data_IF_702563679383
#
_entry.id   IF_702563679383
#
_cell.length_a   1.000
_cell.length_b   1.000
_cell.length_c   1.000
_cell.angle_alpha   90.00
_cell.angle_beta   90.00
_cell.angle_gamma   90.00
#
_symmetry.space_group_name_H-M   'P 1'
#
loop_
_entity.id
_entity.type
_entity.pdbx_description
1 polymer ?
#
# COMPACT_ATOMS: atom_id res chain seq x y z
N UNK A 1 -1.11 -26.24 -68.59
CA UNK A 1 -1.06 -27.41 -68.73
C UNK A 1 0.28 -27.93 -67.59
N UNK A 2 -0.02 -29.06 -66.81
CA UNK A 2 -0.17 -29.68 -65.72
C UNK A 2 1.57 -30.59 -65.20
N UNK A 3 1.54 -30.32 -63.71
CA UNK A 3 1.16 -31.86 -63.36
C UNK A 3 1.60 -31.14 -61.69
N UNK A 4 1.08 -31.72 -60.49
CA UNK A 4 0.37 -32.50 -60.27
C UNK A 4 1.05 -33.51 -59.02
N UNK A 5 1.09 -33.50 -57.98
CA UNK A 5 1.30 -34.39 -56.83
C UNK A 5 0.54 -33.69 -56.02
N UNK A 6 -0.56 -34.52 -55.05
CA UNK A 6 -1.49 -35.45 -54.64
C UNK A 6 -0.74 -36.32 -53.34
N UNK A 7 -2.00 -36.36 -52.60
CA UNK A 7 -2.04 -37.47 -51.59
C UNK A 7 -2.19 -36.76 -50.15
N UNK A 8 -2.50 -36.94 -48.98
CA UNK A 8 -3.87 -37.20 -48.64
C UNK A 8 -4.07 -36.56 -47.44
N UNK A 9 -5.35 -36.62 -47.09
CA UNK A 9 -6.39 -35.91 -46.16
C UNK A 9 -6.67 -37.08 -45.54
N UNK A 10 -7.23 -37.74 -44.13
CA UNK A 10 -7.41 -38.41 -43.29
C UNK A 10 -7.30 -37.90 -41.56
N UNK A 11 -7.81 -37.46 -40.63
CA UNK A 11 -9.83 -37.72 -40.45
C UNK A 11 -10.35 -36.88 -39.49
N UNK A 12 -11.16 -35.81 -40.08
CA UNK A 12 -12.23 -35.65 -39.25
C UNK A 12 -13.09 -35.90 -38.99
N UNK A 13 -13.53 -36.60 -38.03
CA UNK A 13 -14.88 -37.58 -37.27
C UNK A 13 -14.53 -37.96 -36.11
N UNK A 14 -15.55 -37.90 -35.53
CA UNK A 14 -15.51 -38.69 -34.13
C UNK A 14 -16.88 -37.71 -33.58
N UNK A 15 -18.11 -38.37 -33.69
CA UNK A 15 -19.25 -38.59 -33.27
C UNK A 15 -19.98 -38.20 -31.98
N UNK A 16 -20.50 -36.62 -32.41
CA UNK A 16 -21.87 -36.18 -31.81
C UNK A 16 -22.61 -36.95 -31.70
N UNK A 17 -23.10 -37.88 -30.82
CA UNK A 17 -24.40 -38.66 -30.91
C UNK A 17 -24.17 -38.97 -28.63
N UNK A 18 -25.14 -38.76 -27.91
CA UNK A 18 -25.47 -39.34 -26.78
C UNK A 18 -26.18 -38.34 -25.86
N UNK A 19 -27.43 -38.17 -26.68
CA UNK A 19 -28.96 -37.77 -26.12
C UNK A 19 -28.87 -38.18 -24.16
N UNK A 20 -28.53 -36.47 -23.73
CA UNK A 20 -29.19 -36.81 -22.47
C UNK A 20 -30.57 -36.24 -22.27
N UNK A 21 -31.25 -36.75 -22.85
CA UNK A 21 -32.71 -36.92 -22.24
C UNK A 21 -33.25 -37.82 -21.24
N UNK A 22 -33.36 -37.01 -19.82
CA UNK A 22 -33.85 -37.62 -19.00
C UNK A 22 -33.91 -36.18 -17.82
N UNK A 23 -35.34 -35.96 -18.16
CA UNK A 23 -36.16 -35.34 -17.66
C UNK A 23 -36.92 -36.09 -16.28
N UNK A 24 -37.25 -35.90 -15.32
CA UNK A 24 -37.74 -36.21 -14.21
C UNK A 24 -37.22 -36.15 -12.74
N UNK A 25 -37.30 -35.91 -12.11
CA UNK A 25 -38.11 -35.82 -10.40
C UNK A 25 -37.55 -36.78 -9.65
N UNK A 26 -36.99 -36.26 -8.15
CA UNK A 26 -37.42 -36.08 -6.90
C UNK A 26 -37.28 -35.29 -6.24
N UNK A 27 -37.67 -34.23 -5.82
CA UNK A 27 -38.27 -33.54 -4.62
C UNK A 27 -38.68 -34.82 -3.46
N UNK A 28 -37.36 -34.79 -3.10
CA UNK A 28 -37.74 -35.32 -1.47
C UNK A 28 -37.56 -34.06 -0.31
N UNK A 29 -38.63 -33.63 0.58
CA UNK A 29 -38.56 -32.77 1.39
C UNK A 29 -38.06 -33.81 2.78
N UNK A 30 -36.91 -32.73 2.85
CA UNK A 30 -36.48 -33.47 4.37
C UNK A 30 -36.43 -31.80 5.36
N UNK A 31 -37.63 -31.93 5.92
CA UNK A 31 -37.94 -30.79 6.93
C UNK A 31 -38.09 -31.74 8.02
N UNK A 32 -36.81 -31.84 8.78
CA UNK A 32 -36.87 -32.49 9.96
C UNK A 32 -36.43 -31.13 11.36
N UNK A 33 -36.97 -30.51 11.47
CA UNK A 33 -37.49 -29.44 12.73
C UNK A 33 -37.01 -30.18 13.82
N UNK A 34 -36.08 -30.61 14.36
CA UNK A 34 -36.57 -31.22 15.92
C UNK A 34 -36.16 -29.92 16.56
N UNK A 35 -37.32 -29.69 17.42
CA UNK A 35 -36.83 -28.50 18.54
C UNK A 35 -36.36 -29.29 19.57
N UNK A 36 -35.39 -28.15 19.33
CA UNK A 36 -34.09 -27.85 20.62
C UNK A 36 -34.29 -26.26 20.82
N UNK A 37 -34.72 -25.97 22.28
CA UNK A 37 -34.78 -24.54 22.69
C UNK A 37 -33.33 -23.82 22.48
N UNK A 38 -33.74 -22.61 21.38
CA UNK A 38 -32.87 -22.24 20.59
C UNK A 38 -32.36 -20.27 21.86
N UNK A 39 -32.21 -21.02 22.76
CA UNK A 39 -31.49 -20.15 23.92
C UNK A 39 -30.51 -20.52 25.07
N UNK A 40 -29.27 -20.94 24.10
CA UNK A 40 -27.92 -21.35 24.68
C UNK A 40 -27.01 -21.01 23.75
N UNK A 41 -26.98 -20.65 22.42
CA UNK A 41 -25.69 -20.73 21.55
C UNK A 41 -25.85 -19.39 20.80
N UNK A 42 -25.57 -18.55 22.24
CA UNK A 42 -24.39 -16.98 21.65
C UNK A 42 -23.47 -17.70 21.83
N UNK A 43 -22.65 -17.70 20.93
CA UNK A 43 -21.29 -18.69 20.52
C UNK A 43 -20.45 -17.36 21.31
N UNK A 44 -19.72 -17.47 22.18
CA UNK A 44 -18.68 -16.76 22.59
C UNK A 44 -17.84 -17.13 21.31
N UNK A 45 -18.04 -16.79 20.43
CA UNK A 45 -16.20 -16.63 19.67
C UNK A 45 -15.48 -16.39 20.12
N UNK A 46 -14.35 -16.63 20.57
CA UNK A 46 -13.14 -15.79 21.33
C UNK A 46 -12.70 -14.70 20.13
N UNK A 47 -13.20 -13.24 20.36
CA UNK A 47 -12.30 -12.70 19.57
C UNK A 47 -11.15 -13.09 19.15
N UNK A 48 -10.63 -13.83 17.98
CA UNK A 48 -9.01 -14.42 17.64
C UNK A 48 -8.95 -13.35 16.96
N UNK A 49 -7.76 -12.41 18.32
CA UNK A 49 -6.83 -11.45 18.31
C UNK A 49 -5.88 -11.73 17.34
N UNK A 50 -6.12 -12.01 15.85
CA UNK A 50 -4.87 -12.47 15.08
C UNK A 50 -3.88 -12.00 14.74
N UNK A 51 -3.22 -11.37 16.12
CA UNK A 51 -2.02 -10.81 15.70
C UNK A 51 -0.68 -11.54 14.70
N UNK A 52 -0.66 -10.56 14.03
CA UNK A 52 -0.09 -11.05 11.97
C UNK A 52 1.18 -11.14 12.77
N UNK A 53 1.72 -12.61 12.62
CA UNK A 53 2.89 -13.38 12.81
C UNK A 53 4.00 -13.31 11.35
N UNK A 54 4.75 -12.71 11.14
CA UNK A 54 5.90 -13.32 10.01
C UNK A 54 6.07 -14.67 10.14
N UNK A 55 6.33 -15.40 9.07
CA UNK A 55 6.68 -16.89 8.84
C UNK A 55 8.01 -17.20 8.54
N UNK A 56 8.66 -17.48 8.75
CA UNK A 56 9.79 -18.13 7.82
C UNK A 56 9.99 -17.84 6.28
N UNK A 57 8.46 -18.77 5.96
CA UNK A 57 7.94 -18.41 4.29
C UNK A 57 7.77 -17.51 3.84
N UNK A 58 7.35 -16.34 4.45
CA UNK A 58 7.65 -14.96 4.27
C UNK A 58 9.16 -14.14 3.88
N UNK A 59 9.62 -14.66 5.22
CA UNK A 59 11.12 -14.03 4.38
C UNK A 59 11.56 -14.43 3.82
N UNK A 60 11.38 -15.50 3.15
CA UNK A 60 12.00 -16.67 2.45
C UNK A 60 11.44 -16.20 0.65
N UNK A 61 10.20 -15.51 0.72
CA UNK A 61 9.23 -15.25 -0.24
C UNK A 61 9.81 -13.71 -0.42
N UNK A 62 9.95 -12.92 0.27
CA UNK A 62 10.45 -11.61 0.52
C UNK A 62 12.23 -11.07 -0.37
N UNK A 63 12.50 -12.29 -0.01
CA UNK A 63 13.90 -11.92 0.30
C UNK A 63 14.34 -12.44 -1.61
N UNK A 64 13.27 -13.73 -2.05
CA UNK A 64 13.34 -14.30 -3.09
C UNK A 64 13.07 -13.13 -4.34
N UNK A 65 12.00 -12.19 -3.98
CA UNK A 65 11.52 -11.51 -4.87
C UNK A 65 12.00 -9.94 -5.16
N UNK A 66 12.58 -9.63 -4.07
CA UNK A 66 13.23 -8.48 -4.19
C UNK A 66 15.06 -8.57 -4.72
N UNK A 67 15.34 -9.49 -4.53
CA UNK A 67 16.72 -10.33 -5.09
C UNK A 67 16.50 -10.66 -6.85
N UNK A 68 15.29 -11.11 -7.18
CA UNK A 68 14.76 -11.16 -8.27
C UNK A 68 14.43 -10.44 -9.17
N UNK A 69 14.43 -9.18 -8.50
CA UNK A 69 14.52 -7.43 -9.22
C UNK A 69 15.94 -7.11 -9.39
N UNK A 70 16.82 -7.61 -9.19
CA UNK A 70 17.86 -6.89 -9.26
C UNK A 70 18.86 -6.65 -7.91
N UNK A 71 18.37 -6.75 -6.53
CA UNK A 71 18.49 -6.15 -5.57
C UNK A 71 19.89 -7.20 -4.96
N UNK A 72 20.87 -7.05 -4.64
CA UNK A 72 21.99 -7.88 -3.99
C UNK A 72 21.32 -8.29 -2.63
N UNK A 73 21.36 -9.77 -2.56
CA UNK A 73 21.19 -10.50 -1.13
C UNK A 73 21.08 -9.98 -0.40
N UNK A 74 22.60 -9.47 -0.14
CA UNK A 74 22.54 -9.02 2.02
C UNK A 74 21.61 -7.70 1.91
N UNK A 75 21.25 -6.99 0.91
CA UNK A 75 20.30 -5.68 1.32
C UNK A 75 19.14 -5.70 0.84
N UNK A 76 18.59 -6.76 0.26
CA UNK A 76 17.33 -7.59 0.45
C UNK A 76 17.17 -8.41 1.94
N UNK A 77 18.05 -9.10 2.20
CA UNK A 77 18.13 -10.04 3.42
C UNK A 77 17.77 -8.63 4.56
N UNK A 78 18.14 -7.11 4.76
CA UNK A 78 18.56 -6.64 5.75
C UNK A 78 16.82 -5.93 5.40
N UNK A 79 16.36 -5.48 4.03
CA UNK A 79 14.97 -4.96 3.97
C UNK A 79 14.09 -5.43 4.20
N UNK A 80 13.91 -7.21 4.14
CA UNK A 80 13.15 -8.03 4.54
C UNK A 80 13.17 -8.10 6.00
N UNK A 81 14.01 -8.35 6.39
CA UNK A 81 14.18 -8.53 8.11
C UNK A 81 14.43 -7.72 8.91
N UNK A 82 13.85 -5.94 8.75
CA UNK A 82 13.70 -4.76 8.82
C UNK A 82 12.26 -4.84 8.70
N UNK A 83 11.22 -5.20 8.30
CA UNK A 83 9.70 -4.96 7.41
C UNK A 83 9.12 -5.56 8.16
N UNK A 84 7.95 -5.26 9.23
CA UNK A 84 6.76 -5.89 9.99
C UNK A 84 5.89 -6.50 9.35
N UNK A 85 5.77 -6.61 7.80
CA UNK A 85 5.31 -7.39 6.83
C UNK A 85 6.26 -7.91 5.17
N UNK A 86 6.86 -8.59 5.78
CA UNK A 86 8.05 -8.70 4.44
C UNK A 86 7.37 -8.96 3.32
N UNK A 87 6.10 -9.84 2.44
CA UNK A 87 5.37 -9.88 1.90
C UNK A 87 4.88 -8.57 1.08
N UNK A 88 4.35 -7.81 2.05
CA UNK A 88 3.98 -6.66 1.79
C UNK A 88 4.91 -5.53 1.24
N UNK A 89 5.83 -5.54 2.14
CA UNK A 89 7.59 -5.16 1.36
C UNK A 89 7.59 -5.68 0.01
N UNK A 90 7.50 -6.83 -0.09
CA UNK A 90 8.45 -7.03 -1.67
C UNK A 90 7.72 -7.04 -2.66
N UNK A 91 6.01 -7.06 -2.21
CA UNK A 91 4.93 -6.29 -3.35
C UNK A 91 5.13 -5.07 -3.58
N UNK A 92 5.40 -4.69 -2.32
CA UNK A 92 5.93 -2.45 -2.80
C UNK A 92 6.74 -2.27 -3.56
N UNK A 93 7.66 -3.24 -3.52
CA UNK A 93 8.94 -3.07 -4.77
C UNK A 93 8.81 -3.46 -6.02
N UNK A 94 8.15 -4.85 -6.13
CA UNK A 94 8.10 -5.24 -7.18
C UNK A 94 7.00 -4.73 -8.04
N UNK A 95 6.06 -4.00 -7.16
CA UNK A 95 5.12 -3.33 -8.15
C UNK A 95 5.84 -2.09 -8.50
N UNK A 96 5.92 -1.95 -7.57
CA UNK A 96 6.80 -0.15 -7.89
C UNK A 96 7.67 0.09 -9.38
N UNK A 97 8.38 -1.05 -8.84
CA UNK A 97 10.02 -1.30 -10.10
C UNK A 97 9.12 -2.07 -11.28
N UNK A 98 8.20 -2.86 -10.97
CA UNK A 98 7.75 -3.18 -12.57
C UNK A 98 6.79 -2.16 -13.39
N UNK A 99 6.00 -1.15 -12.27
CA UNK A 99 4.85 -0.36 -12.87
C UNK A 99 5.73 1.73 -13.61
N UNK A 100 6.93 1.80 -12.83
CA UNK A 100 7.45 2.80 -13.05
C UNK A 100 8.68 3.03 -13.15
N UNK A 101 9.14 3.67 -13.21
CA UNK A 101 11.09 3.80 -14.07
C UNK A 101 11.82 4.55 -12.77
N UNK A 102 11.02 4.04 -11.17
CA UNK A 102 11.78 3.89 -9.92
C UNK A 102 12.55 2.69 -9.81
N UNK A 103 13.92 2.73 -9.19
CA UNK A 103 14.98 1.20 -9.46
C UNK A 103 14.29 0.21 -7.93
N UNK A 104 14.23 -0.70 -8.30
CA UNK A 104 13.96 -1.57 -7.32
C UNK A 104 15.06 -0.74 -5.88
N UNK A 105 15.67 -0.41 -5.77
CA UNK A 105 16.37 0.36 -4.82
C UNK A 105 15.80 1.29 -3.90
N UNK A 106 15.03 2.34 -4.69
CA UNK A 106 14.31 3.63 -4.75
C UNK A 106 13.26 3.30 -4.04
N UNK A 107 12.45 1.88 -4.53
CA UNK A 107 11.01 1.29 -4.26
C UNK A 107 11.76 1.19 -2.72
N UNK A 108 12.60 0.12 -2.31
CA UNK A 108 13.18 -0.58 -1.17
C UNK A 108 13.07 0.73 -0.42
N UNK A 109 14.14 1.57 -0.69
CA UNK A 109 13.92 3.01 0.13
C UNK A 109 12.78 3.88 0.65
N UNK A 110 11.67 4.11 0.10
CA UNK A 110 10.38 4.26 0.27
C UNK A 110 9.18 3.03 1.05
N UNK A 111 9.41 1.92 0.01
CA UNK A 111 8.52 1.20 0.77
C UNK A 111 8.73 0.24 2.55
N UNK A 112 9.80 0.60 2.94
CA UNK A 112 10.36 0.55 4.04
C UNK A 112 9.74 1.20 5.13
N UNK A 113 9.42 3.03 4.85
CA UNK A 113 9.27 3.35 5.24
C UNK A 113 7.79 4.20 5.65
N UNK A 114 7.03 3.08 5.54
CA UNK A 114 5.26 3.20 5.41
C UNK A 114 5.24 1.52 6.44
N UNK A 115 3.87 2.15 6.85
CA UNK A 115 2.79 0.92 7.54
C UNK A 115 1.71 -0.14 6.27
N UNK A 116 1.73 1.22 5.63
CA UNK A 116 0.81 -0.15 4.14
C UNK A 116 1.68 -0.19 3.10
N UNK A 117 2.64 -0.78 3.09
CA UNK A 117 3.65 -0.72 1.99
C UNK A 117 3.20 -0.77 0.37
N UNK A 118 1.66 -2.37 0.49
CA UNK A 118 0.98 -2.30 -0.63
C UNK A 118 0.30 -1.25 -1.28
N UNK A 119 -0.75 -0.29 -0.50
CA UNK A 119 -1.38 0.96 -0.79
C UNK A 119 -0.18 2.18 -1.13
N UNK A 120 0.75 2.35 -0.68
CA UNK A 120 1.60 2.92 -1.29
C UNK A 120 2.50 2.46 -2.66
N UNK A 121 2.54 1.76 -3.55
CA UNK A 121 3.02 0.93 -4.23
C UNK A 121 1.52 0.89 -5.02
N UNK A 122 0.76 1.09 -4.67
CA UNK A 122 -0.97 1.17 -5.57
C UNK A 122 -1.19 2.80 -6.16
N UNK A 123 -1.29 3.69 -4.90
CA UNK A 123 -0.93 5.13 -5.22
C UNK A 123 -0.14 5.36 -5.88
N UNK A 124 1.08 5.13 -6.02
CA UNK A 124 2.57 5.48 -7.01
C UNK A 124 2.32 4.87 -8.38
N UNK A 125 2.13 3.59 -8.30
CA UNK A 125 1.75 3.12 -9.95
C UNK A 125 0.31 3.38 -10.46
N UNK A 126 -1.01 4.22 -9.73
CA UNK A 126 -1.94 4.32 -10.39
C UNK A 126 -1.68 5.80 -10.87
N UNK A 127 -0.84 6.71 -9.96
CA UNK A 127 -0.56 8.11 -10.13
C UNK A 127 -0.05 8.24 -11.57
N UNK A 128 1.41 7.44 -11.12
CA UNK A 128 2.48 7.72 -12.24
C UNK A 128 1.75 7.39 -13.99
N UNK A 129 0.83 6.07 -13.95
CA UNK A 129 0.05 5.83 -15.12
C UNK A 129 -0.52 6.61 -16.02
N UNK A 130 -1.26 7.78 -15.37
CA UNK A 130 -1.99 9.12 -15.92
C UNK A 130 -0.96 10.09 -15.84
N UNK A 131 0.21 10.16 -15.55
CA UNK A 131 1.49 11.28 -15.26
C UNK A 131 2.12 10.73 -16.98
N UNK A 132 3.33 10.50 -15.77
CA UNK A 132 4.63 9.77 -16.51
C UNK A 132 5.41 8.47 -16.29
N UNK A 133 4.83 7.15 -16.32
CA UNK A 133 5.46 6.23 -15.39
C UNK A 133 7.11 5.99 -16.01
N UNK A 134 7.71 6.93 -16.85
CA UNK A 134 9.08 6.63 -17.22
C UNK A 134 10.27 7.48 -17.13
N UNK A 135 9.40 8.93 -16.15
CA UNK A 135 10.47 9.76 -15.88
C UNK A 135 10.57 9.63 -13.97
N UNK A 136 11.55 9.33 -13.66
CA UNK A 136 12.15 9.37 -12.12
C UNK A 136 11.85 10.62 -11.27
N UNK A 137 12.05 11.72 -11.70
CA UNK A 137 11.68 13.01 -10.92
C UNK A 137 10.95 13.22 -10.85
N UNK A 138 9.54 13.50 -11.50
CA UNK A 138 8.01 13.27 -11.12
C UNK A 138 7.81 12.21 -10.14
N UNK A 139 7.60 10.81 -10.24
CA UNK A 139 7.65 9.80 -9.50
C UNK A 139 8.09 10.18 -8.31
N UNK A 140 9.40 10.49 -7.84
CA UNK A 140 9.94 11.14 -6.26
C UNK A 140 8.70 11.70 -5.77
N UNK A 141 8.09 13.31 -6.41
CA UNK A 141 7.28 13.47 -6.05
C UNK A 141 6.13 12.96 -5.43
N UNK A 142 5.68 11.90 -6.48
CA UNK A 142 4.29 11.12 -6.22
C UNK A 142 4.59 11.01 -5.13
N UNK A 143 5.59 9.65 -4.88
CA UNK A 143 6.10 9.11 -3.95
C UNK A 143 6.20 9.59 -2.63
N UNK A 144 6.61 10.55 -2.70
CA UNK A 144 6.73 11.98 -1.13
C UNK A 144 5.31 12.04 -1.06
N UNK A 145 4.19 12.29 -1.51
CA UNK A 145 2.90 12.63 -1.43
C UNK A 145 2.11 11.32 -1.22
N UNK A 146 2.22 10.14 -1.44
CA UNK A 146 1.39 8.89 -1.54
C UNK A 146 1.67 8.50 -0.09
N UNK A 147 3.28 8.84 0.28
CA UNK A 147 3.94 8.20 1.80
C UNK A 147 3.34 8.72 2.65
N UNK A 148 3.03 10.14 2.39
CA UNK A 148 2.58 11.36 3.67
C UNK A 148 1.30 11.09 3.67
N UNK A 149 0.05 10.12 3.19
CA UNK A 149 -0.89 10.52 2.97
C UNK A 149 -1.42 9.62 4.10
N UNK A 150 -2.15 9.35 4.80
CA UNK A 150 -2.74 8.59 5.63
C UNK A 150 -3.18 7.42 5.44
N UNK A 151 -3.66 7.84 4.25
CA UNK A 151 -4.76 6.87 3.34
C UNK A 151 -4.78 6.70 1.63
N UNK A 152 -2.94 6.06 1.07
CA UNK A 152 -2.51 6.10 0.08
C UNK A 152 -3.83 5.54 -0.99
N UNK A 153 -4.53 4.83 -0.81
CA UNK A 153 -5.55 4.13 -2.10
C UNK A 153 -6.48 5.48 -2.06
N UNK A 154 -7.05 6.08 -1.14
CA UNK A 154 -8.41 7.23 -1.42
C UNK A 154 -7.28 8.53 -2.11
N UNK A 155 -6.09 8.93 -1.91
CA UNK A 155 -5.09 9.41 -2.17
C UNK A 155 -5.49 9.52 -3.58
N UNK A 156 -4.67 8.11 -4.05
CA UNK A 156 -4.32 8.11 -5.59
C UNK A 156 -6.10 8.32 -6.30
N UNK A 157 -6.90 7.55 -5.29
CA UNK A 157 -8.45 7.77 -6.30
C UNK A 157 -8.67 9.26 -6.60
N UNK A 158 -8.49 10.08 -5.61
CA UNK A 158 -8.69 11.62 -5.71
C UNK A 158 -7.86 11.92 -6.97
N UNK A 159 -6.72 11.96 -6.59
CA UNK A 159 -5.35 12.31 -7.74
C UNK A 159 -5.84 11.81 -9.25
N UNK A 160 -6.52 10.82 -9.74
CA UNK A 160 -6.71 10.16 -10.49
C UNK A 160 -8.30 10.53 -11.27
N UNK A 161 -9.09 10.32 -10.56
CA UNK A 161 -10.73 11.17 -10.80
C UNK A 161 -10.27 12.53 -10.92
N UNK A 162 -9.89 12.88 -10.12
CA UNK A 162 -9.76 14.96 -10.37
C UNK A 162 -8.98 14.96 -11.81
N UNK A 163 -8.15 14.58 -12.27
CA UNK A 163 -6.96 14.46 -13.51
C UNK A 163 -8.09 14.28 -14.87
N UNK A 164 -9.29 12.95 -14.63
CA UNK A 164 -9.42 12.32 -15.51
C UNK A 164 -10.57 13.22 -15.81
N UNK A 165 -11.39 14.18 -15.30
CA UNK A 165 -12.57 15.18 -15.49
C UNK A 165 -11.91 16.71 -15.80
N UNK A 166 -11.02 16.78 -14.97
CA UNK A 166 -10.65 18.48 -15.48
C UNK A 166 -8.78 18.09 -15.80
N UNK A 167 -8.46 18.89 -16.91
CA UNK A 167 -7.17 19.30 -17.35
C UNK A 167 -6.35 19.72 -15.80
N UNK A 168 -6.19 19.07 -14.73
CA UNK A 168 -5.07 19.74 -13.84
C UNK A 168 -3.79 18.74 -13.81
N UNK A 169 -2.75 20.33 -13.82
CA UNK A 169 -1.55 19.66 -13.80
C UNK A 169 -1.70 18.86 -12.41
N UNK A 170 -0.64 17.99 -12.62
CA UNK A 170 -0.33 16.82 -10.94
C UNK A 170 -0.06 17.27 -10.07
N UNK A 171 0.61 18.40 -10.05
CA UNK A 171 1.47 18.85 -8.75
C UNK A 171 0.11 19.65 -8.23
N UNK A 172 -1.18 20.21 -8.89
CA UNK A 172 -2.19 20.65 -8.64
C UNK A 172 -3.03 19.63 -7.53
N UNK A 173 -3.52 18.64 -9.14
CA UNK A 173 -4.09 17.16 -8.08
C UNK A 173 -3.31 16.91 -6.86
N UNK A 174 -2.12 16.68 -6.64
CA UNK A 174 -1.59 16.02 -5.75
C UNK A 174 -2.01 16.94 -4.34
N UNK A 175 -1.47 18.08 -4.25
CA UNK A 175 -2.07 19.31 -3.71
C UNK A 175 -3.39 19.20 -2.98
N UNK A 176 -4.38 19.17 -4.16
CA UNK A 176 -5.58 19.61 -3.77
C UNK A 176 -6.13 18.27 -2.61
N UNK A 177 -5.87 16.98 -3.13
CA UNK A 177 -5.91 15.67 -2.44
C UNK A 177 -4.91 15.46 -1.50
N UNK A 178 -4.07 15.92 -1.24
CA UNK A 178 -3.53 16.00 0.36
C UNK A 178 -4.01 16.62 1.67
N UNK A 179 -4.69 18.13 0.92
CA UNK A 179 -5.50 18.64 2.13
C UNK A 179 -6.83 18.31 2.04
N UNK A 180 -7.31 17.40 1.51
CA UNK A 180 -8.78 17.06 1.78
C UNK A 180 -8.30 15.50 2.55
N UNK A 181 -7.51 15.04 2.82
CA UNK A 181 -6.90 13.88 3.62
C UNK A 181 -6.55 14.44 4.89
N UNK A 182 -5.95 15.52 5.09
CA UNK A 182 -5.32 16.16 6.59
C UNK A 182 -6.29 17.02 7.33
N UNK A 183 -7.69 16.82 6.76
CA UNK A 183 -8.91 17.46 7.78
C UNK A 183 -8.62 16.98 9.51
N UNK A 184 -8.49 18.67 10.17
CA UNK A 184 -8.36 18.33 11.31
C UNK A 184 -9.51 17.19 11.92
N UNK A 185 -9.40 16.40 13.05
CA UNK A 185 -10.34 15.88 13.60
C UNK A 185 -10.99 16.72 15.12
N UNK A 186 -10.86 18.29 14.30
CA UNK A 186 -11.74 19.06 15.86
C UNK A 186 -12.87 19.39 15.10
N UNK A 187 -13.94 18.11 15.17
CA UNK A 187 -14.94 17.92 14.89
C UNK A 187 -15.58 17.31 15.96
N UNK A 188 -14.63 16.73 16.91
CA UNK A 188 -15.45 16.14 17.65
C UNK A 188 -15.68 17.91 19.14
N UNK A 189 -16.58 18.39 19.28
CA UNK A 189 -17.60 19.28 19.80
C UNK A 189 -16.61 19.01 21.48
N UNK A 190 -15.63 19.95 21.88
CA UNK A 190 -15.27 20.00 23.44
C UNK A 190 -16.84 20.20 24.17
N UNK A 191 -17.90 19.57 24.40
CA UNK A 191 -18.95 19.64 25.10
C UNK A 191 -18.28 18.04 26.16
N UNK A 192 -17.23 18.52 27.26
CA UNK A 192 -16.71 18.04 28.32
C UNK A 192 -18.02 18.57 29.32
N UNK A 193 -18.96 18.77 29.78
CA UNK A 193 -19.93 19.17 30.84
C UNK A 193 -19.05 19.72 31.82
N UNK A 194 -18.98 21.05 32.14
CA UNK A 194 -17.97 21.56 33.35
C UNK A 194 -18.64 20.47 34.86
N UNK A 195 -17.79 19.90 35.45
CA UNK A 195 -18.18 18.83 36.28
C UNK A 195 -17.12 17.49 36.53
N UNK A 196 -15.85 17.50 36.10
CA UNK A 196 -15.35 16.85 35.92
C UNK A 196 -14.38 17.28 36.49
N UNK A 197 -13.43 18.09 37.93
CA UNK A 197 -12.46 18.05 38.48
C UNK A 197 -11.62 17.15 38.64
N UNK A 198 -10.22 16.49 37.34
CA UNK A 198 -9.20 16.22 37.70
C UNK A 198 -8.64 16.86 38.84
N UNK A 199 -8.52 16.37 39.52
CA UNK A 199 -7.47 16.62 40.41
C UNK A 199 -6.09 16.18 40.32
N UNK A 200 -5.66 17.39 39.92
CA UNK A 200 -3.87 17.16 39.73
C UNK A 200 -2.84 17.70 41.34
N UNK A 201 -2.32 16.64 41.65
CA UNK A 201 -1.11 17.18 42.43
C UNK A 201 -0.31 17.87 41.97
N UNK A 202 -0.13 19.01 43.64
CA UNK A 202 0.46 20.43 43.02
C UNK A 202 2.25 20.32 42.78
N UNK A 203 2.38 19.70 41.36
CA UNK A 203 3.71 20.19 41.34
C UNK A 203 3.99 21.67 41.43
N UNK A 204 5.23 21.96 42.27
CA UNK A 204 5.39 22.94 43.14
C UNK A 204 6.80 24.09 41.63
N UNK A 205 6.11 25.22 41.17
CA UNK A 205 6.96 25.76 40.63
C UNK A 205 8.35 26.67 41.65
N UNK A 206 9.15 26.86 40.38
CA UNK A 206 9.99 28.13 40.74
C UNK A 206 9.92 29.02 39.86
N UNK A 207 9.99 30.19 40.18
CA UNK A 207 9.75 31.22 38.93
C UNK A 207 11.33 31.48 38.17
N UNK A 208 11.18 32.47 37.43
CA UNK A 208 11.65 32.63 36.37
C UNK A 208 13.16 33.00 36.24
N UNK A 209 14.27 32.86 35.27
CA UNK A 209 15.48 34.02 35.16
C UNK A 209 15.54 33.65 33.19
N UNK A 210 15.98 34.91 33.30
CA UNK A 210 16.20 35.23 31.85
C UNK A 210 17.86 34.56 31.35
N UNK A 211 18.07 34.04 29.88
CA UNK A 211 19.48 35.31 29.50
C UNK A 211 19.56 34.74 27.91
N UNK A 212 19.71 35.18 27.04
CA UNK A 212 20.15 35.72 25.69
C UNK A 212 21.65 34.15 25.57
N UNK A 213 21.44 33.25 24.21
CA UNK A 213 22.33 32.68 23.78
C UNK A 213 22.51 33.61 22.07
N UNK A 214 23.23 34.06 22.16
CA UNK A 214 23.16 34.66 21.13
C UNK A 214 23.96 33.46 19.91
N UNK A 215 24.07 33.90 18.47
CA UNK A 215 24.57 33.87 17.31
C UNK A 215 26.19 34.08 17.38
N UNK A 216 27.08 33.38 17.10
CA UNK A 216 28.49 33.93 16.46
C UNK A 216 28.24 33.95 14.69
N UNK A 217 28.55 34.79 14.63
CA UNK A 217 28.97 35.20 13.04
C UNK A 217 30.63 35.54 13.62
N UNK A 218 31.39 34.89 12.44
CA UNK A 218 32.75 35.51 11.73
C UNK A 218 33.46 34.70 10.85
N UNK A 219 33.36 34.89 9.80
CA UNK A 219 34.25 35.61 8.49
C UNK A 219 35.04 34.51 8.00
N UNK A 220 35.30 34.67 6.44
CA UNK A 220 35.79 33.67 6.19
C UNK A 220 37.69 34.03 5.56
N UNK A 221 38.89 33.39 5.98
CA UNK A 221 40.02 33.56 5.73
C UNK A 221 40.65 33.28 4.52
N UNK A 222 40.93 33.96 3.37
CA UNK A 222 41.58 34.06 2.22
C UNK A 222 42.79 34.26 2.43
N UNK A 223 43.76 33.03 2.03
CA UNK A 223 45.05 33.16 1.94
C UNK A 223 46.04 34.07 1.11
N UNK A 224 47.26 35.21 1.68
CA UNK A 224 47.77 35.39 0.32
C UNK A 224 49.27 34.93 0.54
N UNK A 225 49.70 35.32 -0.34
CA UNK A 225 51.42 34.31 -1.12
C UNK A 225 52.61 35.85 -1.01
N UNK A 226 53.49 34.92 -0.56
CA UNK A 226 54.82 34.96 -0.87
C UNK A 226 55.52 34.29 0.09
N UNK A 227 56.97 33.77 -0.79
CA UNK A 227 58.11 33.82 -1.52
C UNK A 227 58.46 33.46 -2.26
#
# INVERSE_FOLDING_TARGET
>A
MPNSDLRSPHRFLSKAHWIRLSVAQLASAGLVATALPASAFFYSTPASDTTYRSTSADYRTCVAQITGAGIVAADAATACAAALYPRDLSKCVTNIDAGTALTSADAIANCTRVRRPVELATCVVDIGAIDNPTETAPLLNIVDHCRRSLLPLRFSACVVGLRSQVDFATSAALSNCIAATNRPRNVLPNFMPSGMTSTEPPTAQPAPDQLQQAVPETTPSAPTPAK
#
